data_IF_211659107580
#
_entry.id   IF_211659107580
#
_cell.length_a   1.000
_cell.length_b   1.000
_cell.length_c   1.000
_cell.angle_alpha   90.00
_cell.angle_beta   90.00
_cell.angle_gamma   90.00
#
_symmetry.space_group_name_H-M   'P 1'
#
loop_
_entity.id
_entity.type
_entity.pdbx_description
1 polymer ?
#
# COMPACT_ATOMS: atom_id res chain seq x y z
N UNK A 1 55.14 66.91 8.04
CA UNK A 1 53.88 66.89 9.31
C UNK A 1 52.86 68.10 8.17
N UNK A 2 52.22 67.34 7.27
CA UNK A 2 51.37 66.11 6.93
C UNK A 2 50.25 66.92 8.19
N UNK A 3 48.91 67.54 8.25
CA UNK A 3 47.74 66.97 6.74
C UNK A 3 47.15 67.78 6.42
N UNK A 4 46.87 67.23 4.94
CA UNK A 4 45.47 67.09 3.80
C UNK A 4 44.82 66.63 4.58
N UNK A 5 43.52 66.80 4.22
CA UNK A 5 42.90 67.78 3.06
C UNK A 5 41.07 67.72 2.78
N UNK A 6 40.04 68.91 2.20
CA UNK A 6 39.80 68.36 1.35
C UNK A 6 37.88 67.92 1.52
N UNK A 7 37.00 68.71 1.52
CA UNK A 7 35.60 68.39 1.36
C UNK A 7 35.17 68.81 0.11
N UNK A 8 33.54 67.56 0.13
CA UNK A 8 32.49 67.80 -0.48
C UNK A 8 32.96 67.00 -1.88
N UNK A 9 31.57 66.31 -2.37
CA UNK A 9 30.92 66.23 -3.61
C UNK A 9 29.61 64.88 -3.07
N UNK A 10 28.64 65.32 -3.37
CA UNK A 10 27.20 65.47 -4.04
C UNK A 10 27.00 63.91 -4.33
N UNK A 11 25.09 64.40 -4.76
CA UNK A 11 24.23 63.41 -4.82
C UNK A 11 24.15 62.01 -5.95
N UNK A 12 23.46 61.36 -5.79
CA UNK A 12 22.83 60.44 -6.84
C UNK A 12 23.11 59.18 -7.04
N UNK A 13 21.78 58.27 -7.45
CA UNK A 13 21.40 57.42 -7.83
C UNK A 13 22.06 55.60 -7.72
N UNK A 14 20.38 54.82 -7.53
CA UNK A 14 19.71 54.22 -8.34
C UNK A 14 20.60 52.45 -8.36
N UNK A 15 20.83 51.62 -7.09
CA UNK A 15 20.76 50.28 -6.78
C UNK A 15 19.68 49.47 -6.38
N UNK A 16 19.09 48.91 -7.49
CA UNK A 16 17.63 48.13 -7.34
C UNK A 16 18.17 46.88 -6.68
N UNK A 17 17.70 46.32 -5.21
CA UNK A 17 18.63 45.41 -4.42
C UNK A 17 17.09 44.67 -3.77
N UNK A 18 16.21 43.51 -4.69
CA UNK A 18 15.66 42.38 -4.27
C UNK A 18 15.28 42.49 -3.03
N UNK A 19 13.86 42.44 -2.95
CA UNK A 19 12.77 42.04 -1.63
C UNK A 19 13.59 40.64 -1.73
N UNK A 20 13.97 40.67 -0.34
CA UNK A 20 14.23 39.34 0.53
C UNK A 20 12.80 38.93 1.18
N UNK A 21 11.72 38.26 0.51
CA UNK A 21 10.93 37.16 0.97
C UNK A 21 11.37 36.35 2.08
N UNK A 22 10.84 37.74 3.94
CA UNK A 22 11.80 36.52 4.82
C UNK A 22 10.31 35.28 4.98
N UNK A 23 11.31 34.67 4.65
CA UNK A 23 10.54 33.14 5.05
C UNK A 23 9.70 32.96 6.32
N UNK A 24 8.46 33.62 6.19
CA UNK A 24 7.42 33.02 7.74
C UNK A 24 7.65 31.74 7.91
N UNK A 25 8.63 31.97 8.90
CA UNK A 25 9.14 30.53 9.98
C UNK A 25 8.33 29.93 10.28
N UNK A 26 6.97 28.72 9.82
CA UNK A 26 5.77 28.25 10.36
C UNK A 26 6.02 28.37 11.84
N UNK A 27 5.94 29.16 12.95
CA UNK A 27 5.91 28.67 14.43
C UNK A 27 5.56 27.11 14.52
N UNK A 28 6.29 26.49 15.26
CA UNK A 28 5.65 25.18 15.62
C UNK A 28 4.73 25.48 16.74
N UNK A 29 3.64 25.04 16.40
CA UNK A 29 2.77 24.96 17.50
C UNK A 29 3.11 23.43 18.60
N UNK A 30 3.65 24.97 19.55
CA UNK A 30 3.92 23.97 20.82
C UNK A 30 3.15 22.60 21.25
N UNK A 31 1.23 22.78 20.46
CA UNK A 31 0.55 21.82 20.89
C UNK A 31 0.61 20.64 19.89
N UNK A 32 1.86 20.77 18.93
CA UNK A 32 1.50 19.22 18.22
C UNK A 32 1.84 18.21 18.64
N UNK A 33 1.12 16.73 19.33
CA UNK A 33 1.68 15.83 20.00
C UNK A 33 3.07 15.44 19.61
N UNK A 34 3.49 15.20 20.62
CA UNK A 34 5.17 14.43 20.39
C UNK A 34 4.81 13.43 19.78
N UNK A 35 3.80 12.34 19.86
CA UNK A 35 3.79 11.24 18.90
C UNK A 35 2.54 11.29 18.09
N UNK A 36 2.85 11.39 16.75
CA UNK A 36 1.58 11.40 15.70
C UNK A 36 0.45 10.73 15.67
N UNK A 37 -0.45 10.45 15.35
CA UNK A 37 -2.03 9.48 15.35
C UNK A 37 -1.33 8.06 14.47
N UNK A 38 -0.90 7.01 15.34
CA UNK A 38 -0.74 5.40 14.51
C UNK A 38 -1.60 4.93 15.04
N UNK A 39 -1.46 3.19 14.39
CA UNK A 39 -1.75 2.47 14.92
C UNK A 39 -3.51 1.99 14.20
N UNK A 40 -4.46 3.19 13.33
CA UNK A 40 -5.26 3.43 12.92
C UNK A 40 -5.31 2.08 11.97
N UNK A 41 -4.76 1.02 11.40
CA UNK A 41 -4.56 -0.33 10.38
C UNK A 41 -5.70 -0.64 10.08
N UNK A 42 -6.83 -1.07 10.83
CA UNK A 42 -8.31 -1.39 10.65
C UNK A 42 -8.78 -0.78 9.84
N UNK A 43 -8.48 0.72 9.51
CA UNK A 43 -9.13 2.08 8.49
C UNK A 43 -8.55 1.59 7.53
N UNK A 44 -7.08 1.22 6.98
CA UNK A 44 -6.82 1.26 6.37
C UNK A 44 -6.93 -0.07 5.58
N UNK A 45 -7.44 0.30 3.35
CA UNK A 45 -8.15 -0.22 2.63
C UNK A 45 -7.15 -1.57 2.89
N UNK A 46 -5.73 -1.00 2.34
CA UNK A 46 -4.90 -2.61 1.82
C UNK A 46 -4.72 -3.36 3.30
N UNK A 47 -5.27 -3.41 4.64
CA UNK A 47 -5.10 -4.22 5.71
C UNK A 47 -6.54 -4.95 5.52
N UNK A 48 -7.73 -4.71 5.42
CA UNK A 48 -8.74 -5.02 4.80
C UNK A 48 -8.82 -5.25 4.05
N UNK A 49 -8.31 -5.50 2.58
CA UNK A 49 -7.90 -6.07 1.54
C UNK A 49 -7.29 -7.70 1.55
N UNK A 50 -5.92 -7.33 2.49
CA UNK A 50 -4.88 -8.53 2.67
C UNK A 50 -6.02 -9.40 3.67
N UNK A 51 -7.07 -8.79 4.55
CA UNK A 51 -7.33 -9.32 5.33
C UNK A 51 -8.89 -10.37 4.55
N UNK A 52 -9.46 -10.31 3.62
CA UNK A 52 -9.86 -10.77 2.66
C UNK A 52 -9.11 -11.76 1.73
N UNK A 53 -7.65 -11.16 1.43
CA UNK A 53 -7.21 -12.39 0.30
C UNK A 53 -6.51 -13.54 1.58
N UNK A 54 -6.35 -13.26 2.51
CA UNK A 54 -6.13 -14.43 3.69
C UNK A 54 -7.15 -15.40 3.75
N UNK A 55 -8.38 -14.58 3.94
CA UNK A 55 -9.51 -15.61 3.83
C UNK A 55 -10.16 -16.40 2.75
N UNK A 56 -9.70 -15.74 1.98
CA UNK A 56 -9.87 -16.46 0.10
C UNK A 56 -8.61 -17.54 0.56
N UNK A 57 -7.47 -17.02 0.55
CA UNK A 57 -6.46 -18.27 0.22
C UNK A 57 -6.29 -19.37 1.23
N UNK A 58 -6.71 -19.03 2.44
CA UNK A 58 -7.23 -20.11 3.27
C UNK A 58 -8.03 -21.33 3.02
N UNK A 59 -9.35 -21.24 1.98
CA UNK A 59 -10.14 -21.67 1.56
C UNK A 59 -9.50 -22.00 0.17
N UNK A 60 -8.62 -21.31 -0.42
CA UNK A 60 -8.37 -21.79 -2.12
C UNK A 60 -7.77 -23.06 -1.40
N UNK A 61 -6.48 -22.89 -0.40
CA UNK A 61 -5.45 -23.83 -0.30
C UNK A 61 -5.94 -25.44 0.38
N UNK A 62 -7.55 -24.96 1.25
CA UNK A 62 -8.31 -26.28 1.57
C UNK A 62 -8.65 -27.01 0.39
N UNK A 63 -9.11 -25.97 -0.68
CA UNK A 63 -10.24 -27.00 -1.66
C UNK A 63 -9.21 -27.71 -2.99
N UNK A 64 -8.09 -26.62 -3.21
CA UNK A 64 -7.21 -27.39 -3.88
C UNK A 64 -5.63 -27.84 -3.71
N UNK A 65 -5.12 -27.57 -2.46
CA UNK A 65 -3.61 -28.17 -2.07
C UNK A 65 -4.21 -29.37 -1.09
N UNK A 66 -3.64 -30.25 -1.45
CA UNK A 66 -3.45 -31.74 -0.40
C UNK A 66 -2.94 -31.38 0.83
N UNK A 67 -3.63 -31.89 1.67
CA UNK A 67 -3.20 -31.71 3.09
C UNK A 67 -1.24 -32.05 3.19
N UNK A 68 -0.50 -31.51 3.69
CA UNK A 68 0.74 -31.83 3.81
C UNK A 68 1.57 -31.36 2.34
N UNK A 69 1.16 -30.60 1.41
CA UNK A 69 1.78 -29.88 0.19
C UNK A 69 2.39 -28.62 0.60
N UNK A 70 3.62 -28.81 0.63
CA UNK A 70 4.37 -27.60 1.40
C UNK A 70 3.93 -26.28 0.19
N UNK A 71 3.51 -26.17 -0.52
CA UNK A 71 2.73 -24.94 -1.12
C UNK A 71 1.87 -24.94 -0.25
N UNK A 72 0.95 -25.13 0.29
CA UNK A 72 -0.28 -25.36 0.71
C UNK A 72 0.02 -24.14 2.52
N UNK A 73 1.01 -24.66 2.87
CA UNK A 73 1.81 -24.13 3.93
C UNK A 73 2.67 -22.32 3.40
N UNK A 74 3.15 -22.62 2.19
CA UNK A 74 3.94 -21.08 1.77
C UNK A 74 2.36 -20.54 1.54
N UNK A 75 1.97 -20.71 0.69
CA UNK A 75 0.26 -19.65 0.13
C UNK A 75 0.31 -18.58 1.58
N UNK A 76 -0.27 -20.29 2.92
CA UNK A 76 -1.22 -19.50 3.69
C UNK A 76 -0.34 -18.44 4.58
N UNK A 77 1.46 -18.66 4.46
CA UNK A 77 1.70 -18.00 5.27
C UNK A 77 2.23 -16.46 5.00
N UNK A 78 2.62 -17.05 3.41
CA UNK A 78 2.74 -15.59 2.25
C UNK A 78 1.31 -14.43 2.75
N UNK A 79 0.70 -15.07 2.77
CA UNK A 79 -1.11 -14.31 2.87
C UNK A 79 -1.26 -13.52 4.54
N UNK A 80 -0.48 -14.60 5.70
CA UNK A 80 -0.60 -14.21 6.60
C UNK A 80 0.10 -13.05 7.10
N UNK A 81 2.00 -13.32 6.50
CA UNK A 81 2.72 -12.33 6.66
C UNK A 81 2.58 -10.95 5.84
N UNK A 82 1.81 -10.97 4.97
CA UNK A 82 1.44 -9.77 4.01
C UNK A 82 0.71 -8.92 5.10
N UNK A 83 -0.59 -9.42 5.58
CA UNK A 83 -1.76 -9.02 6.44
C UNK A 83 -0.61 -8.27 7.34
N UNK A 84 -0.05 -9.17 8.23
CA UNK A 84 0.53 -9.06 9.69
C UNK A 84 1.32 -8.08 9.08
N UNK A 85 2.46 -7.75 8.66
CA UNK A 85 2.99 -6.74 8.26
C UNK A 85 2.69 -4.98 7.93
N UNK A 86 1.39 -5.42 7.91
CA UNK A 86 0.56 -4.20 7.10
C UNK A 86 0.40 -3.27 8.40
N UNK A 87 0.17 -4.05 9.46
CA UNK A 87 -0.40 -3.89 10.55
C UNK A 87 0.65 -3.53 12.13
N UNK A 88 1.59 -4.18 11.36
CA UNK A 88 2.54 -4.04 13.14
C UNK A 88 3.70 -2.32 12.16
N UNK A 89 3.38 -2.31 10.56
CA UNK A 89 4.06 -1.42 10.30
C UNK A 89 3.43 0.29 10.74
N UNK A 90 2.45 -0.01 10.39
CA UNK A 90 1.46 1.07 11.15
C UNK A 90 1.13 1.77 12.55
N UNK A 91 1.66 0.37 13.30
CA UNK A 91 1.60 0.38 14.79
C UNK A 91 2.83 0.94 14.73
N UNK A 92 4.43 0.80 14.64
CA UNK A 92 5.31 0.58 14.59
C UNK A 92 5.53 2.70 14.14
N UNK A 93 4.62 2.91 13.21
CA UNK A 93 4.53 4.53 12.13
C UNK A 93 4.85 5.38 13.27
N UNK A 94 4.43 5.97 14.74
CA UNK A 94 4.99 7.08 14.90
C UNK A 94 6.19 6.73 16.14
N UNK A 95 6.64 5.89 15.96
CA UNK A 95 8.00 5.19 16.90
C UNK A 95 9.15 5.53 15.74
N UNK A 96 9.38 4.72 14.63
CA UNK A 96 9.73 4.76 13.52
C UNK A 96 9.47 4.73 12.36
N UNK A 97 9.48 6.02 11.24
CA UNK A 97 9.90 5.67 10.38
C UNK A 97 10.72 4.39 9.13
N UNK A 98 11.37 4.31 9.93
CA UNK A 98 12.13 3.17 9.10
C UNK A 98 11.90 1.62 8.86
N UNK A 99 11.23 1.87 10.27
CA UNK A 99 10.78 0.45 10.49
C UNK A 99 9.18 0.26 9.48
N UNK A 100 8.22 1.35 9.77
CA UNK A 100 7.12 1.46 8.97
C UNK A 100 7.18 0.86 7.37
N UNK A 101 8.12 1.82 6.85
CA UNK A 101 9.23 1.64 5.29
C UNK A 101 9.39 0.12 5.21
N UNK A 102 10.14 -0.57 6.54
CA UNK A 102 10.54 -2.33 6.29
C UNK A 102 9.37 -2.77 6.63
N UNK A 103 8.51 -2.76 6.86
CA UNK A 103 7.46 -4.25 7.25
C UNK A 103 6.59 -3.76 6.06
N UNK A 104 5.96 -2.41 5.66
CA UNK A 104 6.01 -2.48 4.13
C UNK A 104 6.04 -2.75 3.72
N UNK A 105 7.64 -3.25 2.88
CA UNK A 105 8.35 -3.53 1.67
C UNK A 105 7.92 -5.05 1.96
N UNK A 106 8.50 -5.81 3.54
CA UNK A 106 8.21 -7.09 3.58
C UNK A 106 6.54 -7.72 2.87
N UNK A 107 5.80 -6.57 3.23
CA UNK A 107 4.31 -6.82 3.37
C UNK A 107 4.20 -7.23 1.57
N UNK A 108 4.33 -6.30 0.75
CA UNK A 108 4.33 -6.04 -0.94
C UNK A 108 5.39 -7.54 -1.07
N UNK A 109 6.42 -8.04 -0.42
CA UNK A 109 7.15 -9.28 -0.87
C UNK A 109 6.15 -9.99 -0.65
N UNK A 110 5.63 -10.23 0.60
CA UNK A 110 4.82 -11.55 0.88
C UNK A 110 3.77 -11.43 0.06
N UNK A 111 3.07 -10.63 -0.86
CA UNK A 111 1.84 -10.64 -1.54
C UNK A 111 1.93 -10.66 -2.15
N UNK A 112 3.29 -10.90 -2.55
CA UNK A 112 4.11 -10.99 -4.24
C UNK A 112 4.34 -12.10 -4.23
N UNK A 113 4.84 -13.23 -3.88
CA UNK A 113 5.22 -14.12 -3.34
C UNK A 113 3.79 -14.85 -3.25
N UNK A 114 2.75 -14.52 -2.72
CA UNK A 114 1.33 -14.80 -2.87
C UNK A 114 0.92 -14.95 -4.32
N UNK A 115 0.93 -14.18 -4.95
CA UNK A 115 0.38 -13.72 -6.49
C UNK A 115 1.54 -14.70 -7.18
N UNK A 116 2.77 -15.06 -7.14
CA UNK A 116 3.31 -16.15 -7.81
C UNK A 116 2.95 -17.45 -7.49
N UNK A 117 2.53 -17.62 -6.35
CA UNK A 117 1.68 -19.21 -5.97
C UNK A 117 0.93 -19.16 -6.82
N UNK A 118 -0.02 -18.44 -6.57
CA UNK A 118 -1.28 -18.66 -7.76
C UNK A 118 -1.39 -19.07 -9.36
N UNK A 119 -0.17 -17.90 -9.82
CA UNK A 119 0.38 -17.99 -11.08
C UNK A 119 0.91 -19.77 -11.21
N UNK A 120 1.43 -20.04 -10.14
CA UNK A 120 2.35 -21.09 -10.48
C UNK A 120 1.14 -22.48 -10.51
N UNK A 121 0.31 -22.49 -10.03
CA UNK A 121 -0.78 -23.13 -9.35
C UNK A 121 -1.85 -23.36 -11.18
N UNK A 122 -1.99 -21.97 -11.37
CA UNK A 122 -2.85 -22.10 -12.47
C UNK A 122 -1.86 -22.74 -13.79
N UNK A 123 -0.77 -22.38 -14.07
CA UNK A 123 -0.01 -22.43 -14.98
C UNK A 123 0.41 -24.25 -15.04
N UNK A 124 1.12 -24.66 -14.60
CA UNK A 124 1.13 -26.42 -13.70
C UNK A 124 -0.19 -27.07 -14.28
N UNK A 125 -1.50 -26.46 -14.03
CA UNK A 125 -2.60 -27.30 -14.08
C UNK A 125 -3.13 -26.80 -15.36
N UNK A 126 -2.86 -26.08 -16.54
CA UNK A 126 -2.92 -25.79 -17.84
C UNK A 126 -4.12 -24.70 -17.67
N UNK A 127 -4.22 -23.89 -16.84
CA UNK A 127 -6.05 -23.12 -16.33
C UNK A 127 -5.45 -21.78 -16.84
N UNK A 128 -6.33 -20.90 -17.58
CA UNK A 128 -5.87 -19.68 -18.29
C UNK A 128 -5.75 -18.68 -16.42
N UNK A 129 -4.81 -17.48 -16.92
CA UNK A 129 -4.92 -16.48 -16.30
C UNK A 129 -5.79 -15.27 -17.03
N UNK A 130 -6.53 -14.87 -15.95
CA UNK A 130 -7.84 -13.70 -16.82
C UNK A 130 -6.50 -12.38 -16.87
N UNK A 131 -6.94 -11.94 -18.00
CA UNK A 131 -6.36 -10.45 -18.08
C UNK A 131 -7.34 -9.17 -17.70
N UNK A 132 -6.52 -8.18 -16.95
CA UNK A 132 -6.76 -7.42 -16.23
C UNK A 132 -8.44 -6.74 -16.87
N UNK A 133 -8.57 -6.63 -17.82
CA UNK A 133 -9.89 -6.23 -18.22
C UNK A 133 -11.03 -7.48 -18.70
N UNK A 134 -10.93 -8.93 -18.22
CA UNK A 134 -11.90 -9.53 -18.40
C UNK A 134 -12.81 -9.33 -17.89
N UNK A 135 -14.33 -9.92 -18.29
CA UNK A 135 -15.88 -9.17 -17.48
C UNK A 135 -15.71 -9.90 -16.30
N UNK A 136 -15.24 -11.18 -15.59
CA UNK A 136 -15.63 -11.61 -14.50
C UNK A 136 -15.04 -10.62 -13.58
N UNK A 137 -13.20 -9.92 -13.77
CA UNK A 137 -12.63 -9.48 -12.84
C UNK A 137 -12.85 -8.14 -13.11
N UNK A 138 -13.40 -7.84 -13.81
CA UNK A 138 -14.16 -6.09 -13.81
C UNK A 138 -15.85 -5.88 -12.81
N UNK A 139 -16.41 -6.99 -12.90
CA UNK A 139 -17.52 -7.20 -12.02
C UNK A 139 -17.46 -7.28 -10.80
N UNK A 140 -16.35 -8.39 -10.72
CA UNK A 140 -15.49 -8.52 -9.35
C UNK A 140 -15.14 -7.26 -8.55
N UNK A 141 -14.38 -6.07 -9.17
CA UNK A 141 -13.81 -5.11 -8.56
C UNK A 141 -15.25 -3.71 -8.45
N UNK A 142 -16.17 -4.30 -9.63
CA UNK A 142 -16.94 -3.30 -9.03
C UNK A 142 -17.78 -3.29 -7.80
N UNK A 143 -18.18 -5.08 -7.29
CA UNK A 143 -18.56 -5.78 -5.93
C UNK A 143 -17.81 -4.81 -5.01
N UNK A 144 -16.67 -4.81 -4.98
CA UNK A 144 -15.55 -4.14 -4.02
C UNK A 144 -16.52 -5.03 -2.50
N UNK A 145 -16.14 -6.54 -2.63
CA UNK A 145 -16.39 -7.74 -1.59
C UNK A 145 -15.48 -7.16 -0.26
N UNK A 146 -15.96 -7.25 0.47
CA UNK A 146 -15.76 -6.72 2.18
C UNK A 146 -15.48 -8.38 3.07
N UNK A 147 -16.21 -9.28 2.44
CA UNK A 147 -16.01 -10.30 3.54
C UNK A 147 -16.08 -11.59 2.65
N UNK A 148 -15.27 -12.41 2.74
CA UNK A 148 -15.46 -13.72 2.03
C UNK A 148 -16.92 -14.43 2.07
N UNK A 149 -17.71 -14.14 2.12
CA UNK A 149 -19.17 -14.06 2.40
C UNK A 149 -19.63 -13.73 0.86
N UNK A 150 -19.47 -12.30 0.92
CA UNK A 150 -19.73 -11.55 -0.47
C UNK A 150 -18.75 -11.98 -1.69
N UNK A 151 -17.07 -12.15 -1.95
CA UNK A 151 -16.74 -13.03 -2.29
C UNK A 151 -17.01 -14.60 -2.84
N UNK A 152 -17.62 -15.45 -1.53
CA UNK A 152 -18.66 -16.85 -2.17
C UNK A 152 -19.61 -16.56 -3.07
N UNK A 153 -20.58 -15.22 -2.57
CA UNK A 153 -21.78 -15.02 -3.16
C UNK A 153 -21.27 -14.49 -5.01
N UNK A 154 -20.57 -14.08 -5.21
CA UNK A 154 -19.88 -13.36 -6.25
C UNK A 154 -19.41 -14.28 -6.66
N UNK A 155 -18.83 -15.62 -6.54
CA UNK A 155 -18.65 -16.90 -7.30
C UNK A 155 -19.45 -17.16 -8.10
N UNK A 156 -20.23 -17.72 -6.76
CA UNK A 156 -21.82 -18.58 -7.25
C UNK A 156 -22.67 -17.58 -8.46
N UNK A 157 -22.40 -16.17 -8.47
CA UNK A 157 -22.36 -15.42 -9.35
C UNK A 157 -22.53 -15.72 -10.94
N UNK A 158 -20.90 -15.43 -10.97
CA UNK A 158 -20.09 -15.94 -11.94
C UNK A 158 -19.79 -17.29 -12.56
N UNK A 159 -20.66 -18.16 -11.96
CA UNK A 159 -20.64 -19.72 -12.07
C UNK A 159 -21.53 -19.68 -13.11
N UNK A 160 -22.83 -19.31 -12.81
CA UNK A 160 -24.03 -19.28 -13.48
C UNK A 160 -23.76 -18.89 -14.78
N UNK A 161 -23.21 -17.10 -14.63
CA UNK A 161 -22.98 -17.00 -15.88
C UNK A 161 -22.20 -17.64 -17.07
N UNK A 162 -21.12 -18.01 -16.51
CA UNK A 162 -20.10 -18.69 -17.71
C UNK A 162 -21.15 -20.13 -17.77
N UNK A 163 -21.93 -20.63 -16.66
CA UNK A 163 -22.83 -21.70 -17.81
C UNK A 163 -23.86 -21.40 -18.40
N UNK A 164 -24.41 -20.48 -18.34
CA UNK A 164 -25.41 -20.13 -19.47
C UNK A 164 -24.47 -19.26 -20.33
N UNK A 165 -23.25 -19.09 -21.03
CA UNK A 165 -22.62 -18.35 -21.80
C UNK A 165 -21.34 -19.28 -22.72
N UNK A 166 -21.50 -20.73 -21.90
CA UNK A 166 -20.79 -21.68 -22.44
C UNK A 166 -19.66 -21.86 -23.36
N UNK A 167 -18.61 -20.78 -22.36
CA UNK A 167 -17.24 -21.26 -22.27
C UNK A 167 -16.43 -21.66 -21.75
#
# INVERSE_FOLDING_TARGET
MERHGLARTDTDEHGQGQTRDRGAGRARRDDDPLIPKHGGYRHLKTFQIAGLIYDVTARFCEKYLAQGDRTRDQMRQAARSGRQNIAEGSVDSATSKKIEMKLTGVAIGSLEELRLDYEDFLRQRGLPQWKAAHPALMRFKARRCASVIEFRRWVAEEMRITDEHGQ
#
